data_IF_247219543181
#
_entry.id   IF_247219543181
#
_cell.length_a   1.000
_cell.length_b   1.000
_cell.length_c   1.000
_cell.angle_alpha   90.00
_cell.angle_beta   90.00
_cell.angle_gamma   90.00
#
_symmetry.space_group_name_H-M   'P 1'
#
loop_
_entity.id
_entity.type
_entity.pdbx_description
1 polymer ?
#
# COMPACT_ATOMS: atom_id res chain seq x y z
N UNK A 1 -19.30 2.49 -37.12
CA UNK A 1 -18.63 1.65 -35.59
C UNK A 1 -17.32 1.97 -35.73
N UNK A 2 -16.26 2.90 -34.54
CA UNK A 2 -15.19 3.08 -34.91
C UNK A 2 -14.48 2.67 -34.05
N UNK A 3 -13.20 1.34 -33.93
CA UNK A 3 -13.04 0.15 -32.99
C UNK A 3 -11.28 1.40 -32.46
N UNK A 4 -11.60 1.62 -30.85
CA UNK A 4 -10.55 1.84 -30.25
C UNK A 4 -9.17 1.42 -29.68
N UNK A 5 -8.49 1.02 -29.76
CA UNK A 5 -7.68 -0.80 -29.34
C UNK A 5 -6.44 0.31 -28.21
N UNK A 6 -6.95 -0.47 -26.99
CA UNK A 6 -5.85 -0.17 -26.13
C UNK A 6 -4.95 -1.13 -26.19
N UNK A 7 -3.72 -1.23 -26.11
CA UNK A 7 -2.11 -1.50 -26.40
C UNK A 7 -1.57 -0.83 -26.14
N UNK A 8 -1.68 -0.18 -24.65
CA UNK A 8 0.03 0.16 -24.42
C UNK A 8 0.46 -0.26 -22.89
N UNK A 9 1.34 -1.47 -23.34
CA UNK A 9 2.29 -2.12 -22.53
C UNK A 9 2.12 -3.00 -22.19
N UNK A 10 1.08 -4.23 -22.94
CA UNK A 10 1.36 -5.68 -23.08
C UNK A 10 2.52 -6.32 -23.80
N UNK A 11 3.39 -7.18 -23.20
CA UNK A 11 3.31 -7.89 -24.15
C UNK A 11 2.88 -8.60 -25.06
N UNK A 12 2.82 -8.82 -26.49
CA UNK A 12 2.07 -9.32 -27.20
C UNK A 12 3.05 -10.88 -27.20
N UNK A 13 2.28 -11.20 -26.31
CA UNK A 13 2.70 -13.30 -26.89
C UNK A 13 1.02 -13.61 -28.12
N UNK A 14 1.42 -14.90 -28.81
CA UNK A 14 0.53 -15.23 -30.01
C UNK A 14 -0.70 -15.86 -29.58
N UNK A 15 -1.05 -15.55 -27.94
CA UNK A 15 -2.08 -15.65 -27.20
C UNK A 15 -2.83 -14.30 -27.44
N UNK A 16 -2.29 -13.70 -26.60
CA UNK A 16 -2.72 -12.28 -26.69
C UNK A 16 -2.94 -11.41 -28.29
N UNK A 17 -1.95 -11.51 -28.96
CA UNK A 17 -2.58 -11.07 -30.21
C UNK A 17 -3.39 -11.94 -31.16
N UNK A 18 -3.75 -13.38 -30.88
CA UNK A 18 -4.56 -13.91 -31.57
C UNK A 18 -6.19 -13.57 -30.94
N UNK A 19 -6.16 -13.14 -29.70
CA UNK A 19 -7.30 -12.58 -28.85
C UNK A 19 -7.65 -11.22 -29.25
N UNK A 20 -6.61 -10.49 -29.69
CA UNK A 20 -7.01 -8.88 -30.45
C UNK A 20 -7.41 -8.72 -31.91
N UNK A 21 -6.82 -9.67 -32.58
CA UNK A 21 -7.34 -10.26 -33.83
C UNK A 21 -9.09 -10.31 -34.07
N UNK A 22 -8.98 -11.09 -33.31
CA UNK A 22 -10.72 -11.87 -32.61
C UNK A 22 -11.61 -10.94 -32.36
N UNK A 23 -11.05 -9.87 -31.52
CA UNK A 23 -11.68 -8.71 -31.17
C UNK A 23 -12.12 -7.65 -32.08
N UNK A 24 -10.83 -7.57 -32.84
CA UNK A 24 -11.28 -6.18 -34.16
C UNK A 24 -11.49 -7.31 -35.06
N UNK A 25 -12.29 -8.24 -35.16
CA UNK A 25 -12.76 -9.25 -36.61
C UNK A 25 -14.17 -9.35 -36.41
N UNK A 26 -14.48 -8.91 -35.02
CA UNK A 26 -15.71 -9.07 -34.18
C UNK A 26 -16.88 -7.96 -33.84
N UNK A 27 -16.05 -6.77 -34.19
CA UNK A 27 -16.43 -5.34 -34.39
C UNK A 27 -17.85 -4.92 -35.43
N UNK A 28 -17.68 -6.04 -35.90
CA UNK A 28 -19.09 -5.89 -36.90
C UNK A 28 -20.01 -6.16 -36.30
N UNK A 29 -21.84 -5.69 -36.63
CA UNK A 29 -22.72 -5.27 -35.80
C UNK A 29 -23.41 -6.39 -35.29
N UNK A 30 -23.40 -7.31 -36.22
CA UNK A 30 -24.09 -9.01 -35.57
C UNK A 30 -22.99 -9.74 -34.54
N UNK A 31 -21.81 -9.74 -34.95
CA UNK A 31 -20.96 -10.02 -33.64
C UNK A 31 -20.38 -9.68 -32.83
N UNK A 32 -20.86 -7.89 -32.77
CA UNK A 32 -20.68 -7.17 -31.89
C UNK A 32 -21.61 -7.26 -30.34
N UNK A 33 -22.97 -7.81 -30.70
CA UNK A 33 -23.87 -8.29 -29.86
C UNK A 33 -23.61 -9.19 -28.78
N UNK A 34 -22.93 -10.04 -29.21
CA UNK A 34 -22.68 -11.24 -28.59
C UNK A 34 -21.35 -11.46 -28.07
N UNK A 35 -20.37 -11.07 -28.53
CA UNK A 35 -18.62 -11.46 -28.71
C UNK A 35 -18.47 -10.74 -27.22
N UNK A 36 -17.48 -11.45 -26.09
CA UNK A 36 -16.85 -10.66 -25.00
C UNK A 36 -15.99 -10.64 -25.64
N UNK A 37 -15.50 -8.67 -25.99
CA UNK A 37 -14.39 -8.27 -25.82
C UNK A 37 -13.20 -8.44 -24.46
N UNK A 38 -11.84 -8.97 -25.00
CA UNK A 38 -10.82 -8.67 -24.25
C UNK A 38 -10.26 -7.49 -24.16
N UNK A 39 -9.61 -7.39 -25.14
CA UNK A 39 -8.71 -5.97 -25.14
C UNK A 39 -8.93 -5.08 -25.83
N UNK A 40 -10.64 -4.98 -26.72
CA UNK A 40 -10.70 -4.15 -26.97
C UNK A 40 -12.55 -3.45 -26.27
N UNK A 41 -13.24 -2.66 -27.20
CA UNK A 41 -14.46 -2.60 -26.30
C UNK A 41 -15.33 -2.12 -27.07
N UNK A 42 -16.75 -2.24 -27.62
CA UNK A 42 -17.59 -1.24 -28.58
C UNK A 42 -18.00 -0.14 -27.32
N UNK A 43 -17.88 0.93 -28.30
CA UNK A 43 -17.90 2.39 -27.64
C UNK A 43 -19.02 2.91 -28.68
N UNK A 44 -20.61 3.19 -28.59
CA UNK A 44 -21.34 3.76 -29.13
C UNK A 44 -20.48 5.65 -29.49
N UNK A 45 -21.16 5.62 -31.08
CA UNK A 45 -20.42 6.88 -31.83
C UNK A 45 -21.09 8.35 -31.14
N UNK A 46 -21.99 8.25 -30.49
CA UNK A 46 -22.52 9.53 -30.01
C UNK A 46 -22.42 9.47 -28.86
N UNK A 47 -21.78 8.70 -27.88
CA UNK A 47 -20.97 9.30 -26.54
C UNK A 47 -19.61 9.16 -26.88
N UNK A 48 -19.03 9.02 -28.18
CA UNK A 48 -17.49 9.34 -28.34
C UNK A 48 -18.09 11.06 -28.61
N UNK A 49 -18.60 11.63 -29.43
CA UNK A 49 -19.00 12.82 -30.00
C UNK A 49 -19.51 13.65 -28.89
N UNK A 50 -20.24 13.08 -27.56
CA UNK A 50 -20.23 13.92 -26.81
C UNK A 50 -19.22 13.92 -25.80
N UNK A 51 -18.59 13.41 -25.53
CA UNK A 51 -17.44 13.37 -24.81
C UNK A 51 -16.07 14.56 -24.99
N UNK A 52 -16.38 15.69 -24.47
CA UNK A 52 -15.56 16.90 -24.78
C UNK A 52 -14.24 16.60 -23.90
N UNK A 53 -13.53 15.75 -24.73
CA UNK A 53 -12.02 15.19 -23.88
C UNK A 53 -10.65 14.17 -25.13
N UNK A 54 -9.65 14.36 -24.97
CA UNK A 54 -8.52 13.59 -25.82
C UNK A 54 -8.72 12.21 -25.56
N UNK A 55 -9.23 11.42 -26.95
CA UNK A 55 -9.48 10.13 -27.23
C UNK A 55 -8.47 9.11 -26.71
N UNK A 56 -6.83 9.73 -26.18
CA UNK A 56 -6.06 8.88 -25.68
C UNK A 56 -5.86 8.78 -24.32
N UNK A 57 -7.19 9.65 -23.64
CA UNK A 57 -6.78 10.01 -22.00
C UNK A 57 -7.21 8.45 -21.27
N UNK A 58 -7.02 7.15 -21.56
CA UNK A 58 -7.39 6.04 -20.90
C UNK A 58 -7.82 6.15 -19.73
N UNK A 59 -9.31 6.01 -19.86
CA UNK A 59 -10.14 5.98 -18.74
C UNK A 59 -9.92 4.31 -18.07
N UNK A 60 -9.16 4.56 -16.73
CA UNK A 60 -9.12 3.52 -15.66
C UNK A 60 -9.80 2.34 -16.58
N UNK A 61 -9.62 1.48 -17.00
CA UNK A 61 -10.45 0.13 -17.07
C UNK A 61 -11.34 0.03 -15.81
N UNK A 62 -12.67 -0.21 -15.51
CA UNK A 62 -13.49 -0.07 -14.73
C UNK A 62 -13.61 -1.93 -14.07
N UNK A 63 -12.84 -2.30 -15.09
CA UNK A 63 -13.37 -3.44 -14.82
C UNK A 63 -13.03 -4.65 -13.70
N UNK A 64 -13.23 -4.29 -12.49
CA UNK A 64 -12.83 -5.34 -11.46
C UNK A 64 -12.86 -6.51 -12.08
N UNK A 65 -11.66 -7.68 -11.69
CA UNK A 65 -11.60 -8.87 -11.80
C UNK A 65 -13.05 -9.37 -10.75
N UNK A 66 -14.01 -10.04 -11.16
CA UNK A 66 -14.61 -10.87 -10.42
C UNK A 66 -14.33 -11.42 -9.05
N UNK A 67 -13.85 -11.02 -8.50
CA UNK A 67 -13.35 -11.55 -7.14
C UNK A 67 -14.44 -12.01 -6.23
N UNK A 68 -15.00 -13.01 -5.85
CA UNK A 68 -16.12 -13.63 -5.08
C UNK A 68 -16.33 -12.30 -4.00
N UNK A 69 -16.83 -11.46 -3.71
CA UNK A 69 -16.62 -10.35 -2.49
C UNK A 69 -16.96 -11.29 -1.07
N UNK A 70 -18.02 -12.66 -1.46
CA UNK A 70 -18.51 -13.34 0.26
C UNK A 70 -16.85 -13.88 0.62
N UNK A 71 -16.51 -14.22 -0.60
CA UNK A 71 -15.14 -14.98 -0.15
C UNK A 71 -13.34 -14.22 0.81
N UNK A 72 -13.84 -13.02 0.00
CA UNK A 72 -12.66 -11.55 0.12
C UNK A 72 -13.26 -11.49 2.13
N UNK A 73 -14.54 -11.29 2.17
CA UNK A 73 -15.23 -11.02 2.95
C UNK A 73 -14.92 -12.39 4.57
N UNK A 74 -15.01 -12.99 4.20
CA UNK A 74 -14.73 -14.42 5.13
C UNK A 74 -12.96 -14.26 5.56
N UNK A 75 -12.15 -14.52 4.44
CA UNK A 75 -10.74 -14.00 4.69
C UNK A 75 -10.47 -13.07 5.73
N UNK A 76 -11.27 -12.05 5.19
CA UNK A 76 -10.88 -10.85 6.49
C UNK A 76 -11.42 -11.41 8.00
N UNK A 77 -12.41 -12.08 7.89
CA UNK A 77 -13.13 -12.24 9.88
C UNK A 77 -12.02 -13.51 10.34
N UNK A 78 -11.62 -14.14 8.81
CA UNK A 78 -10.61 -14.75 9.39
C UNK A 78 -9.36 -14.56 9.86
N UNK A 79 -8.72 -13.50 9.70
CA UNK A 79 -7.48 -12.95 9.65
C UNK A 79 -7.77 -12.18 11.08
N UNK A 80 -9.46 -11.50 11.18
CA UNK A 80 -9.49 -10.11 12.33
C UNK A 80 -9.64 -11.03 13.29
N UNK A 81 -9.81 -12.79 13.25
CA UNK A 81 -10.13 -13.30 14.55
C UNK A 81 -8.69 -14.24 14.99
N UNK A 82 -7.81 -13.60 13.81
CA UNK A 82 -6.53 -14.86 14.40
C UNK A 82 -5.57 -13.38 14.49
N UNK A 83 -6.19 -12.36 14.34
CA UNK A 83 -5.11 -11.42 14.98
C UNK A 83 -5.09 -10.91 16.30
N UNK A 84 -6.56 -11.25 16.92
CA UNK A 84 -7.33 -11.02 18.11
C UNK A 84 -7.03 -12.13 19.20
N UNK A 85 -6.21 -13.01 18.48
CA UNK A 85 -6.19 -14.45 19.21
C UNK A 85 -5.37 -14.10 20.78
N UNK A 86 -6.28 -15.05 21.56
CA UNK A 86 -5.70 -14.58 23.32
C UNK A 86 -5.98 -13.40 24.12
N UNK A 87 -6.79 -12.41 23.03
CA UNK A 87 -7.15 -10.92 23.48
C UNK A 87 -5.69 -10.40 23.77
N UNK A 88 -5.02 -10.55 23.02
CA UNK A 88 -3.59 -9.82 23.17
C UNK A 88 -3.46 -8.72 22.42
N UNK A 89 -4.53 -8.14 21.34
CA UNK A 89 -4.70 -7.37 20.84
C UNK A 89 -5.74 -6.28 20.93
N UNK A 90 -6.71 -6.76 21.41
CA UNK A 90 -8.36 -5.68 21.85
C UNK A 90 -8.28 -5.09 20.98
N UNK A 91 -8.72 -6.15 19.71
CA UNK A 91 -9.25 -5.53 18.40
C UNK A 91 -10.57 -5.22 18.31
N UNK A 92 -11.47 -4.16 18.11
CA UNK A 92 -12.89 -4.28 17.91
C UNK A 92 -13.08 -5.00 16.45
N UNK A 93 -14.00 -6.05 17.06
CA UNK A 93 -15.05 -6.68 16.13
C UNK A 93 -15.87 -6.42 15.13
N UNK A 94 -15.12 -5.77 14.16
CA UNK A 94 -15.14 -5.17 12.59
C UNK A 94 -16.08 -6.07 11.84
N UNK A 95 -17.43 -5.73 11.42
CA UNK A 95 -18.52 -6.09 10.44
C UNK A 95 -17.87 -5.79 9.19
N UNK A 96 -17.16 -7.10 8.78
CA UNK A 96 -17.23 -7.27 7.15
C UNK A 96 -18.05 -7.60 6.06
N UNK A 97 -19.05 -6.79 5.52
CA UNK A 97 -20.09 -7.22 4.77
C UNK A 97 -19.07 -7.46 3.37
N UNK A 98 -20.18 -8.27 2.09
CA UNK A 98 -19.46 -7.71 0.73
C UNK A 98 -20.11 -6.61 0.62
N UNK A 99 -19.64 -5.64 -0.43
CA UNK A 99 -19.12 -4.32 -0.45
C UNK A 99 -20.70 -4.12 -1.96
N UNK A 100 -21.41 -3.14 -1.56
CA UNK A 100 -22.32 -2.80 -2.62
C UNK A 100 -21.93 -2.48 -4.50
N UNK A 101 -22.98 -2.77 -5.18
CA UNK A 101 -22.92 -2.65 -6.49
C UNK A 101 -22.36 -1.34 -7.35
N UNK A 102 -21.05 -0.93 -6.94
CA UNK A 102 -20.89 -0.16 -7.96
C UNK A 102 -19.08 0.77 -7.07
N UNK A 103 -19.08 0.28 -5.93
CA UNK A 103 -17.61 0.43 -5.57
C UNK A 103 -16.80 1.95 -5.38
N UNK A 104 -15.61 2.16 -4.54
CA UNK A 104 -15.20 3.25 -4.94
C UNK A 104 -15.17 3.78 -6.15
N UNK A 105 -14.98 4.82 -6.27
CA UNK A 105 -14.43 5.97 -7.90
C UNK A 105 -13.01 5.57 -7.95
N UNK A 106 -12.67 5.59 -9.31
CA UNK A 106 -11.83 5.21 -9.92
C UNK A 106 -10.93 6.53 -10.16
N UNK A 107 -9.87 7.43 -9.49
CA UNK A 107 -8.83 8.19 -9.95
C UNK A 107 -7.61 8.59 -9.93
N UNK A 108 -6.85 8.74 -10.86
CA UNK A 108 -5.45 8.03 -11.71
C UNK A 108 -4.45 9.43 -10.36
N UNK A 109 -3.36 8.56 -10.67
CA UNK A 109 -2.50 9.39 -9.77
C UNK A 109 -1.82 10.55 -9.89
N UNK A 110 -1.77 10.90 -11.11
CA UNK A 110 -1.59 11.67 -12.35
C UNK A 110 -2.61 13.06 -11.64
N UNK A 111 -3.61 12.63 -12.18
CA UNK A 111 -5.00 13.28 -11.54
C UNK A 111 -4.93 13.85 -10.38
N UNK A 112 -5.49 13.24 -9.30
CA UNK A 112 -4.79 13.90 -7.52
C UNK A 112 -3.97 14.47 -7.47
N UNK A 113 -2.33 14.23 -8.12
CA UNK A 113 -1.64 15.53 -8.14
C UNK A 113 -1.85 16.80 -8.75
N UNK A 114 -2.59 16.71 -10.21
CA UNK A 114 -3.05 17.99 -10.90
C UNK A 114 -4.34 18.53 -10.03
N UNK A 115 -4.80 18.17 -9.33
CA UNK A 115 -5.72 18.50 -8.77
C UNK A 115 -5.66 19.08 -7.36
N UNK A 116 -4.14 18.88 -6.98
CA UNK A 116 -3.59 19.30 -5.36
C UNK A 116 -3.71 18.49 -4.47
N UNK A 117 -4.36 17.12 -4.74
CA UNK A 117 -4.82 16.32 -3.32
C UNK A 117 -3.73 15.73 -2.78
N UNK A 118 -3.05 15.31 -3.79
CA UNK A 118 -1.40 14.77 -3.79
C UNK A 118 -0.30 15.59 -3.85
N UNK A 119 0.42 16.01 -3.32
CA UNK A 119 1.90 16.43 -3.53
C UNK A 119 2.86 15.31 -3.09
N UNK A 120 3.55 15.65 -4.87
CA UNK A 120 4.85 14.92 -4.88
C UNK A 120 6.25 15.46 -4.69
N UNK A 121 6.92 14.70 -3.86
CA UNK A 121 8.19 15.39 -2.96
C UNK A 121 9.53 14.12 -3.36
N UNK A 122 10.41 14.95 -4.03
CA UNK A 122 11.32 13.44 -4.50
C UNK A 122 12.13 13.28 -2.99
N UNK A 123 12.91 12.17 -3.69
CA UNK A 123 13.42 11.62 -2.58
C UNK A 123 15.01 12.73 -2.78
N UNK A 124 16.10 12.38 -1.56
CA UNK A 124 17.46 13.09 -2.00
C UNK A 124 18.20 12.19 -1.72
N UNK A 125 19.37 12.76 -2.76
CA UNK A 125 20.72 11.75 -3.64
C UNK A 125 21.43 11.68 -2.38
N UNK A 126 21.43 10.60 -1.97
CA UNK A 126 22.68 10.45 -0.61
C UNK A 126 23.17 9.41 -1.01
N UNK A 127 24.64 9.81 -0.29
CA UNK A 127 25.89 8.06 -0.64
C UNK A 127 25.42 7.77 0.64
N UNK A 128 25.81 6.37 -0.50
CA UNK A 128 25.59 5.01 0.72
C UNK A 128 26.14 4.87 1.68
N UNK A 129 27.69 5.82 2.13
CA UNK A 129 28.71 5.84 2.81
C UNK A 129 28.19 6.60 4.38
N UNK A 130 27.23 7.35 4.16
CA UNK A 130 26.64 8.60 4.89
C UNK A 130 25.76 7.81 5.72
N UNK A 131 25.17 6.98 5.28
CA UNK A 131 24.28 5.82 5.82
C UNK A 131 24.65 4.53 6.42
N UNK A 132 24.05 4.30 7.68
CA UNK A 132 24.66 3.29 8.82
C UNK A 132 23.21 2.50 8.99
N UNK A 133 23.40 1.41 9.28
CA UNK A 133 22.60 0.18 9.42
C UNK A 133 21.76 0.53 11.30
N UNK A 134 20.48 0.42 11.16
CA UNK A 134 19.86 0.79 12.61
C UNK A 134 19.29 1.84 12.93
N UNK A 135 18.75 2.28 13.90
CA UNK A 135 18.07 3.18 14.84
C UNK A 135 18.83 4.91 15.25
N UNK A 136 20.09 4.43 14.95
CA UNK A 136 20.89 5.92 16.09
C UNK A 136 20.78 7.17 15.54
N UNK A 137 20.27 7.22 14.03
CA UNK A 137 19.81 8.63 13.74
C UNK A 137 18.36 8.84 13.37
N UNK A 138 18.41 9.44 12.14
CA UNK A 138 17.20 9.79 11.01
C UNK A 138 16.80 8.91 10.18
N UNK A 139 15.73 8.14 10.49
CA UNK A 139 15.53 6.84 9.63
C UNK A 139 15.53 7.59 8.01
N UNK A 140 16.12 6.71 7.47
CA UNK A 140 16.47 7.21 6.00
C UNK A 140 15.30 5.72 5.22
N UNK A 141 14.54 6.12 4.81
CA UNK A 141 13.72 5.05 3.57
C UNK A 141 14.39 5.27 2.40
N UNK A 142 14.69 3.67 1.91
CA UNK A 142 15.99 3.56 0.68
C UNK A 142 14.86 2.62 -0.01
N UNK A 143 15.57 2.21 -1.41
CA UNK A 143 15.00 1.16 -1.88
C UNK A 143 14.36 -0.10 -1.22
N UNK A 144 15.88 -0.58 -0.84
CA UNK A 144 16.25 -1.50 -0.26
C UNK A 144 14.88 -1.56 1.05
N UNK A 145 14.99 -0.29 2.09
CA UNK A 145 13.82 -0.26 3.43
C UNK A 145 12.44 -0.30 3.07
N UNK A 146 12.31 -0.28 1.83
CA UNK A 146 11.04 -0.59 1.40
C UNK A 146 10.58 -1.97 1.05
N UNK A 147 11.44 -2.29 0.35
CA UNK A 147 11.21 -4.34 -0.40
C UNK A 147 12.14 -4.94 1.27
N UNK A 148 12.37 -5.05 1.60
CA UNK A 148 13.16 -5.71 2.86
C UNK A 148 11.64 -6.60 3.60
N UNK A 149 11.99 -8.06 3.63
CA UNK A 149 10.76 -8.55 4.43
C UNK A 149 10.77 -8.58 6.04
N UNK A 150 11.50 -7.96 6.63
CA UNK A 150 12.12 -7.65 7.99
C UNK A 150 12.63 -6.13 7.47
N UNK A 151 12.28 -4.82 8.55
CA UNK A 151 12.33 -3.87 8.41
C UNK A 151 13.68 -3.64 9.08
N UNK A 152 14.58 -3.40 7.57
CA UNK A 152 15.67 -2.84 7.50
C UNK A 152 16.11 -1.55 7.71
N UNK A 153 16.53 -0.88 8.63
CA UNK A 153 16.56 0.49 9.50
C UNK A 153 17.70 0.75 8.59
N UNK A 154 17.59 1.85 7.91
CA UNK A 154 18.63 3.07 7.46
C UNK A 154 18.85 3.89 8.34
N UNK A 155 19.51 4.90 8.94
CA UNK A 155 19.79 6.00 9.62
C UNK A 155 20.77 6.65 8.58
N UNK A 156 21.14 8.12 9.32
CA UNK A 156 21.99 8.87 8.66
C UNK A 156 21.94 10.13 10.24
N UNK A 157 23.27 10.35 11.17
CA UNK A 157 23.65 11.14 11.87
C UNK A 157 22.85 12.42 11.57
N UNK A 158 22.13 13.09 12.27
CA UNK A 158 21.36 14.39 12.64
C UNK A 158 22.05 15.55 11.59
N UNK A 159 23.43 15.76 12.34
CA UNK A 159 23.90 16.62 12.09
C UNK A 159 24.98 16.77 10.68
N UNK A 160 24.88 15.20 10.28
CA UNK A 160 25.71 14.88 8.81
C UNK A 160 24.45 15.66 8.53
N UNK A 161 23.09 14.51 8.22
CA UNK A 161 22.11 15.33 7.63
C UNK A 161 22.26 16.90 6.97
N UNK A 162 21.85 17.88 8.24
CA UNK A 162 21.63 18.84 8.32
C UNK A 162 22.93 19.80 7.84
N UNK A 163 24.30 19.13 7.64
CA UNK A 163 25.41 19.90 6.79
C UNK A 163 25.00 19.36 4.95
N UNK A 164 25.46 18.30 5.09
CA UNK A 164 25.81 17.52 4.01
C UNK A 164 24.82 17.79 2.83
N UNK A 165 23.12 17.46 3.73
CA UNK A 165 21.94 17.33 2.67
C UNK A 165 21.08 18.30 3.33
N UNK A 166 21.06 19.62 3.43
CA UNK A 166 20.26 20.35 3.51
C UNK A 166 19.28 21.17 2.78
N UNK A 167 18.92 20.40 1.38
CA UNK A 167 17.68 20.66 0.64
C UNK A 167 16.98 19.10 0.87
N UNK A 168 17.19 18.09 2.23
CA UNK A 168 16.01 17.28 2.65
C UNK A 168 14.88 18.00 3.46
N UNK A 169 14.03 17.00 3.60
CA UNK A 169 12.69 17.26 3.91
C UNK A 169 11.98 15.94 4.47
N UNK A 170 11.79 16.40 5.50
CA UNK A 170 10.92 14.90 6.43
C UNK A 170 10.11 15.00 6.45
N UNK A 171 9.20 13.99 5.97
CA UNK A 171 8.11 12.93 5.79
C UNK A 171 7.33 13.30 6.86
N UNK A 172 5.85 13.27 6.76
CA UNK A 172 4.93 13.69 8.06
C UNK A 172 4.23 12.31 7.80
N UNK A 173 3.59 11.89 9.57
CA UNK A 173 2.65 11.35 9.81
C UNK A 173 1.59 11.04 8.46
N UNK A 174 1.09 9.65 8.11
CA UNK A 174 0.72 9.62 6.51
C UNK A 174 1.01 10.03 5.06
N UNK A 175 2.49 10.03 5.22
CA UNK A 175 2.78 10.36 4.01
C UNK A 175 2.97 8.86 3.08
N UNK A 176 2.62 9.05 1.67
CA UNK A 176 2.66 7.54 0.95
C UNK A 176 4.54 7.33 0.74
N UNK A 177 5.22 6.56 1.24
CA UNK A 177 6.46 6.48 0.36
C UNK A 177 7.10 5.56 -0.36
N UNK A 178 6.78 5.66 -2.00
CA UNK A 178 7.03 4.39 -2.65
C UNK A 178 8.39 4.32 -3.59
N UNK A 179 8.58 3.61 -4.20
CA UNK A 179 9.13 3.50 -5.55
C UNK A 179 8.70 2.49 -6.51
N UNK A 180 8.72 3.18 -8.15
CA UNK A 180 8.20 2.43 -9.33
C UNK A 180 8.93 1.42 -9.71
N UNK A 181 10.23 1.11 -9.66
CA UNK A 181 11.73 0.31 -9.81
C UNK A 181 12.39 -0.10 -9.00
N UNK A 182 12.62 -1.07 -9.55
CA UNK A 182 12.50 -2.67 -10.50
C UNK A 182 10.86 -2.97 -10.61
N UNK A 183 10.22 -2.61 -9.09
CA UNK A 183 8.92 -3.03 -8.80
C UNK A 183 7.93 -2.18 -8.16
N UNK A 184 6.79 -2.13 -8.21
CA UNK A 184 5.62 -0.85 -7.63
C UNK A 184 6.32 -1.37 -6.35
N UNK A 185 6.15 -0.56 -5.35
CA UNK A 185 6.54 -0.65 -3.81
C UNK A 185 6.38 0.36 -3.34
N UNK A 186 4.84 0.04 -1.82
CA UNK A 186 5.02 1.87 -1.22
C UNK A 186 4.33 0.91 0.00
N UNK A 187 4.81 2.35 1.02
CA UNK A 187 4.71 1.70 2.42
C UNK A 187 4.03 3.35 2.71
N UNK A 188 3.06 3.57 4.11
CA UNK A 188 2.73 4.68 4.37
C UNK A 188 4.07 4.63 5.52
N UNK A 189 4.07 5.97 5.44
CA UNK A 189 4.92 6.14 6.85
C UNK A 189 4.58 7.03 7.76
N UNK A 190 4.16 5.99 8.95
CA UNK A 190 3.09 6.17 10.02
C UNK A 190 4.09 7.19 11.06
N UNK A 191 4.95 6.72 11.12
CA UNK A 191 5.85 7.68 12.31
C UNK A 191 6.13 9.33 11.55
N UNK A 192 6.74 9.62 10.44
CA UNK A 192 7.19 10.71 10.08
C UNK A 192 8.69 10.97 10.29
N UNK A 193 9.08 12.21 10.32
CA UNK A 193 10.19 12.39 10.89
C UNK A 193 11.43 11.72 10.31
N UNK A 194 11.12 10.86 9.40
CA UNK A 194 12.06 10.10 8.06
C UNK A 194 12.14 11.26 6.94
N UNK A 195 13.57 10.78 6.25
CA UNK A 195 14.14 11.28 5.08
C UNK A 195 14.06 9.98 4.05
N UNK A 196 13.81 10.48 2.65
CA UNK A 196 13.43 9.53 1.78
C UNK A 196 14.95 9.84 0.78
N UNK A 197 15.81 8.46 0.28
CA UNK A 197 16.69 8.82 -0.07
C UNK A 197 16.31 8.35 -1.86
N UNK A 198 16.26 9.02 -3.04
CA UNK A 198 16.48 8.95 -4.64
C UNK A 198 17.03 7.34 -4.56
N UNK A 199 16.18 6.44 -5.78
CA UNK A 199 14.70 6.69 -6.40
C UNK A 199 13.88 6.98 -5.52
N UNK A 200 13.50 6.90 -4.40
CA UNK A 200 12.33 6.32 -3.93
C UNK A 200 11.53 8.04 -3.57
N UNK A 201 10.41 8.28 -3.68
CA UNK A 201 9.43 9.37 -3.52
C UNK A 201 8.41 9.05 -2.25
N UNK A 202 7.96 10.76 -2.38
CA UNK A 202 6.86 10.58 -1.57
C UNK A 202 5.57 10.87 -1.74
N UNK A 203 4.08 10.96 -1.83
CA UNK A 203 3.08 11.51 -1.91
C UNK A 203 2.33 11.79 -0.62
N UNK A 204 2.31 12.93 -0.65
CA UNK A 204 1.82 14.37 0.51
C UNK A 204 0.22 13.68 0.40
N UNK A 205 -0.73 13.47 1.30
CA UNK A 205 -1.89 13.73 1.05
C UNK A 205 -2.23 15.62 1.79
N UNK A 206 -2.73 16.21 1.01
CA UNK A 206 -2.96 17.46 1.21
C UNK A 206 -4.22 17.35 2.05
N UNK A 207 -4.48 18.55 3.27
CA UNK A 207 -5.56 19.00 3.82
C UNK A 207 -6.90 18.83 3.51
N UNK A 208 -6.06 19.88 1.78
CA UNK A 208 -7.76 20.17 0.65
C UNK A 208 -8.42 18.52 -0.01
N UNK A 209 -6.94 17.42 0.04
CA UNK A 209 -7.96 16.01 -0.40
C UNK A 209 -9.25 15.81 0.20
N UNK A 210 -10.03 15.47 -0.45
CA UNK A 210 -11.22 14.63 -0.61
C UNK A 210 -11.35 14.00 0.55
N UNK A 211 -11.78 13.80 2.10
CA UNK A 211 -12.04 12.71 3.11
C UNK A 211 -11.80 10.94 2.15
N UNK A 212 -12.08 10.21 1.04
CA UNK A 212 -12.35 9.43 0.20
C UNK A 212 -10.81 8.70 -0.10
N UNK A 213 -9.42 10.15 0.08
CA UNK A 213 -8.31 9.57 -0.46
C UNK A 213 -7.63 9.32 0.88
N UNK A 214 -7.10 7.98 1.32
CA UNK A 214 -7.09 7.02 2.24
C UNK A 214 -5.49 6.84 2.23
N UNK A 215 -4.35 7.24 3.03
CA UNK A 215 -2.91 6.99 2.71
C UNK A 215 -2.54 5.32 2.46
N UNK A 216 -3.31 4.54 3.22
CA UNK A 216 -3.12 3.31 3.12
C UNK A 216 -3.70 2.85 1.88
N UNK A 217 -4.99 3.00 1.03
CA UNK A 217 -5.26 2.78 0.12
C UNK A 217 -4.51 3.08 -1.64
N UNK A 218 -4.07 4.25 -1.11
CA UNK A 218 -2.87 4.97 -2.20
C UNK A 218 -1.99 4.22 -2.38
N UNK A 219 -1.30 3.73 -0.56
CA UNK A 219 -0.26 2.45 -0.98
C UNK A 219 -0.54 1.12 -1.73
N UNK A 220 -1.60 0.47 -1.46
CA UNK A 220 -1.79 -0.70 -1.56
C UNK A 220 -2.29 -0.02 -3.54
N UNK A 221 -2.83 0.57 -3.87
CA UNK A 221 -2.92 0.90 -5.21
C UNK A 221 -1.60 0.72 -5.92
N UNK A 222 -0.67 1.41 -5.10
CA UNK A 222 0.57 1.68 -5.59
C UNK A 222 1.46 0.24 -5.89
N UNK A 223 1.52 -0.77 -5.18
CA UNK A 223 1.57 -1.91 -4.89
C UNK A 223 1.83 -2.64 -5.82
N UNK A 224 0.07 -2.38 -6.14
CA UNK A 224 -0.81 -3.69 -6.65
C UNK A 224 -0.61 -3.61 -8.40
N UNK A 225 -0.25 -2.50 -8.71
CA UNK A 225 0.02 -1.46 -9.75
C UNK A 225 0.99 -2.78 -10.87
N UNK A 226 0.77 -2.31 -12.49
CA UNK A 226 1.29 -3.23 -13.26
C UNK A 226 2.99 -3.23 -13.53
N UNK A 227 3.42 -2.36 -12.86
CA UNK A 227 4.81 -2.04 -12.69
C UNK A 227 5.53 -1.54 -13.86
N UNK A 228 4.84 -1.05 -14.70
CA UNK A 228 4.72 -0.65 -16.34
C UNK A 228 4.45 0.80 -16.71
N UNK A 229 4.81 1.26 -17.44
CA UNK A 229 4.12 2.55 -18.40
C UNK A 229 4.01 3.75 -17.06
N UNK A 230 3.46 4.48 -17.12
CA UNK A 230 3.54 5.65 -16.38
C UNK A 230 2.66 5.90 -15.41
N UNK A 231 3.68 6.01 -14.51
CA UNK A 231 2.98 5.52 -12.78
C UNK A 231 2.05 6.41 -12.62
N UNK A 232 1.88 7.43 -13.38
CA UNK A 232 0.92 8.84 -12.66
C UNK A 232 -0.61 8.44 -13.57
N UNK A 233 -0.26 7.29 -14.56
CA UNK A 233 -1.87 6.42 -15.00
C UNK A 233 -2.80 5.30 -13.88
N UNK A 234 -1.81 5.02 -13.01
CA UNK A 234 -2.52 4.20 -12.11
C UNK A 234 -3.43 4.54 -11.36
N UNK A 235 -4.71 4.16 -11.23
CA UNK A 235 -5.79 3.98 -10.48
C UNK A 235 -5.47 3.91 -9.07
N UNK A 236 -5.89 4.58 -8.68
CA UNK A 236 -5.83 4.69 -7.27
C UNK A 236 -7.95 4.67 -6.64
N UNK A 237 -8.24 4.21 -6.08
CA UNK A 237 -9.57 4.19 -5.43
C UNK A 237 -9.70 5.04 -4.25
N UNK A 238 -11.04 6.20 -4.39
CA UNK A 238 -11.74 6.84 -3.60
C UNK A 238 -12.89 5.96 -2.97
N UNK A 239 -12.46 6.04 -1.67
CA UNK A 239 -13.85 5.51 -0.90
C UNK A 239 -14.80 6.74 -0.72
N UNK A 240 -16.15 6.13 -0.42
CA UNK A 240 -17.12 6.80 0.05
C UNK A 240 -16.46 7.29 1.49
N UNK A 241 -17.57 8.79 1.78
CA UNK A 241 -16.75 9.54 3.06
C UNK A 241 -16.57 8.36 4.30
N UNK A 242 -18.06 7.88 4.02
CA UNK A 242 -18.23 6.99 5.30
C UNK A 242 -17.66 5.97 5.59
N UNK A 243 -17.37 5.30 4.49
CA UNK A 243 -16.60 4.18 4.71
C UNK A 243 -14.84 4.51 4.68
N UNK A 244 -14.73 5.54 4.02
CA UNK A 244 -13.01 6.38 4.61
C UNK A 244 -13.14 6.56 5.88
N UNK A 245 -13.97 7.17 6.77
CA UNK A 245 -14.11 7.42 8.01
C UNK A 245 -13.48 5.67 8.81
N UNK A 246 -14.69 4.86 8.77
CA UNK A 246 -14.32 3.23 9.17
C UNK A 246 -13.20 3.01 8.71
N UNK A 247 -12.53 2.71 7.64
CA UNK A 247 -11.13 2.32 7.09
C UNK A 247 -10.53 3.16 8.08
N UNK A 248 -10.12 3.90 8.26
CA UNK A 248 -8.69 5.06 8.70
C UNK A 248 -9.52 4.16 10.50
N UNK A 249 -10.18 4.30 10.99
CA UNK A 249 -10.28 3.98 12.59
C UNK A 249 -9.93 3.02 12.73
N UNK A 250 -10.35 1.91 11.86
CA UNK A 250 -9.91 -0.10 11.92
C UNK A 250 -8.55 0.33 11.91
N UNK A 251 -8.17 1.38 10.75
CA UNK A 251 -6.37 0.91 10.19
C UNK A 251 -5.83 1.46 11.46
N UNK A 252 -5.97 2.41 12.06
CA UNK A 252 -5.38 3.05 13.64
C UNK A 252 -5.41 2.12 14.91
N UNK A 253 -6.55 0.94 14.74
CA UNK A 253 -6.71 0.61 15.78
C UNK A 253 -5.65 -0.85 15.93
N UNK A 254 -5.44 -1.46 14.46
CA UNK A 254 -4.43 -2.24 13.82
C UNK A 254 -3.21 -1.62 14.57
N UNK A 255 -2.79 -0.58 13.61
CA UNK A 255 -1.97 0.03 14.36
C UNK A 255 -1.19 0.47 16.06
N UNK A 256 -1.81 0.51 16.25
CA UNK A 256 -2.15 0.39 17.63
C UNK A 256 -1.73 -0.58 18.64
N UNK A 257 -2.42 -2.16 18.27
CA UNK A 257 -2.12 -3.05 18.66
C UNK A 257 -0.62 -3.93 17.96
N UNK A 258 -0.38 -2.89 16.66
CA UNK A 258 1.06 -4.02 16.45
C UNK A 258 2.11 -3.26 16.88
N UNK A 259 2.02 -1.89 17.19
CA UNK A 259 2.86 -1.20 18.29
C UNK A 259 2.79 -1.67 19.90
N UNK A 260 1.85 -1.93 20.38
CA UNK A 260 1.89 -2.48 21.60
C UNK A 260 3.19 -4.21 21.75
N UNK A 261 2.17 -4.79 20.56
CA UNK A 261 2.82 -6.16 19.97
C UNK A 261 4.32 -6.32 20.05
N UNK A 262 4.61 -5.05 19.34
CA UNK A 262 6.61 -4.91 19.16
C UNK A 262 7.07 -4.63 20.43
N UNK A 263 6.52 -3.69 21.33
CA UNK A 263 6.95 -2.80 22.59
C UNK A 263 7.17 -4.24 23.21
N UNK A 264 6.28 -5.07 23.67
CA UNK A 264 6.04 -6.60 24.26
C UNK A 264 7.29 -7.43 23.81
N UNK A 265 7.58 -7.54 22.44
CA UNK A 265 8.67 -8.13 22.28
C UNK A 265 9.78 -7.64 22.60
N UNK A 266 10.11 -7.07 22.43
CA UNK A 266 11.47 -5.60 22.68
C UNK A 266 11.59 -6.15 24.45
N UNK A 267 10.65 -6.04 25.23
CA UNK A 267 10.68 -6.38 26.72
C UNK A 267 10.93 -7.53 27.07
N UNK A 268 10.70 -8.28 26.45
CA UNK A 268 11.09 -10.22 26.55
C UNK A 268 12.16 -10.36 25.58
N UNK A 269 13.22 -9.69 24.81
CA UNK A 269 14.36 -9.90 24.22
C UNK A 269 15.29 -9.17 25.47
N UNK A 270 14.80 -8.00 26.24
CA UNK A 270 15.87 -7.71 27.15
C UNK A 270 15.40 -8.33 28.12
N UNK A 271 14.11 -8.74 28.97
CA UNK A 271 14.58 -10.16 29.98
C UNK A 271 15.44 -11.14 29.62
N UNK A 272 15.36 -11.36 28.39
CA UNK A 272 16.31 -12.77 28.39
C UNK A 272 17.51 -12.15 28.58
N UNK A 273 18.19 -11.11 27.49
CA UNK A 273 19.14 -10.48 28.07
C UNK A 273 19.63 -10.37 29.94
N UNK A 274 19.05 -9.92 30.35
CA UNK A 274 18.82 -9.82 31.72
C UNK A 274 18.64 -11.23 32.04
N UNK A 275 18.22 -11.66 32.05
CA UNK A 275 18.04 -13.15 32.57
C UNK A 275 19.58 -14.19 32.53
N UNK A 276 19.89 -14.24 31.18
CA UNK A 276 21.17 -14.73 30.65
C UNK A 276 22.35 -14.28 31.37
N UNK A 277 22.50 -12.87 31.58
CA UNK A 277 23.72 -11.61 32.26
C UNK A 277 23.53 -11.68 33.67
N UNK A 278 22.59 -12.23 33.90
CA UNK A 278 22.05 -12.26 35.47
C UNK A 278 22.68 -13.99 36.28
N UNK A 279 22.22 -15.05 35.69
CA UNK A 279 22.63 -16.13 35.76
C UNK A 279 24.15 -16.22 35.92
N UNK A 280 24.73 -16.22 34.85
CA UNK A 280 25.81 -16.54 34.22
C UNK A 280 26.59 -15.77 34.84
N UNK A 281 26.70 -14.34 35.31
CA UNK A 281 27.30 -13.79 36.51
C UNK A 281 27.39 -14.67 37.70
N UNK A 282 26.67 -15.17 38.02
CA UNK A 282 25.76 -15.58 39.36
C UNK A 282 25.30 -14.58 40.81
N UNK A 283 25.17 -13.16 39.69
CA UNK A 283 23.96 -11.75 40.30
C UNK A 283 22.58 -12.65 40.56
N UNK A 284 22.11 -13.81 39.87
CA UNK A 284 20.88 -14.03 40.22
C UNK A 284 20.69 -15.62 40.42
N UNK A 285 19.97 -16.29 40.99
CA UNK A 285 19.61 -17.89 40.54
C UNK A 285 17.90 -17.94 40.40
N UNK A 286 17.70 -18.57 39.55
CA UNK A 286 16.28 -19.19 38.93
C UNK A 286 15.88 -20.25 39.82
N UNK A 287 14.85 -20.38 40.73
CA UNK A 287 13.68 -21.25 41.08
C UNK A 287 12.68 -21.52 40.45
N UNK A 288 12.63 -22.91 40.37
CA UNK A 288 11.32 -23.47 40.00
C UNK A 288 10.14 -23.14 40.35
N UNK A 289 8.88 -22.60 39.63
CA UNK A 289 7.73 -22.51 40.08
C UNK A 289 7.16 -23.48 40.71
N UNK A 290 6.36 -23.20 41.87
CA UNK A 290 5.96 -23.59 42.83
C UNK A 290 4.41 -24.15 42.33
N UNK A 291 4.36 -24.85 41.89
CA UNK A 291 3.13 -25.66 41.21
C UNK A 291 2.19 -25.94 42.76
N UNK A 292 1.13 -25.36 42.57
CA UNK A 292 -0.23 -25.72 43.89
C UNK A 292 -0.43 -27.03 43.93
N UNK A 293 -0.21 -27.83 44.60
CA UNK A 293 -0.29 -29.39 44.64
C UNK A 293 -1.73 -28.87 44.56
N UNK A 294 -2.71 -29.71 43.17
CA UNK A 294 -3.81 -29.69 43.43
C UNK A 294 -4.48 -31.08 44.54
N UNK A 295 -5.28 -30.45 45.85
CA UNK A 295 -5.68 -31.35 46.69
C UNK A 295 -6.86 -32.16 46.25
N UNK A 296 -6.51 -32.96 45.38
CA UNK A 296 -7.65 -34.03 45.48
C UNK A 296 -7.99 -34.58 46.89
N UNK A 297 -9.55 -34.57 46.96
CA UNK A 297 -9.71 -34.64 48.29
C UNK A 297 -11.03 -36.20 48.27
#
# INVERSE_FOLDING_TARGET
TTGGSGLSGTALDPVAATDLVTDLLSTTPYRAATHAFRFARLVPTTTVIAASGDLLTVRPPSRRPRTHAAGIALALHELLAQADTDGDATLTPWQVVPGEVGGPVLVTLGRLIDLGHLRLLPGNRMAEDDLADGTGGVTVHTFQTLTAPLPSRRSIDRLHLAAAYPASRFTQAGDVVFCTAPRPTALVDRDGLAVVAAPVRVLRVASSAPPGLVPEVVAHAVRTAPGHGDWRAWPVPLLPTAQAATVRDALTEVDAARLALTARLAALDDLTAGLVEATSSGAVSLLPPIRPTQMEG
#
